data_IF_318410881235
#
_entry.id   IF_318410881235
#
_cell.length_a   1.000
_cell.length_b   1.000
_cell.length_c   1.000
_cell.angle_alpha   90.00
_cell.angle_beta   90.00
_cell.angle_gamma   90.00
#
_symmetry.space_group_name_H-M   'P 1'
#
loop_
_entity.id
_entity.type
_entity.pdbx_description
1 polymer ?
#
# COMPACT_ATOMS: atom_id res chain seq x y z
N UNK A 1 8.61 -1.88 -11.03
CA UNK A 1 8.13 -0.23 -11.08
C UNK A 1 9.69 -0.30 -9.98
N UNK A 2 9.61 1.38 -9.58
CA UNK A 2 10.40 1.64 -8.88
C UNK A 2 9.26 1.90 -7.31
N UNK A 3 9.80 1.95 -6.55
CA UNK A 3 9.34 2.33 -4.94
C UNK A 3 8.38 3.16 -5.07
N UNK A 4 8.49 4.41 -5.79
CA UNK A 4 7.78 5.47 -6.35
C UNK A 4 6.05 5.20 -6.93
N UNK A 5 6.57 4.55 -8.03
CA UNK A 5 5.38 4.08 -8.29
C UNK A 5 4.32 3.08 -8.39
N UNK A 6 5.11 2.23 -7.46
CA UNK A 6 4.45 1.53 -6.67
C UNK A 6 3.70 1.56 -5.73
N UNK A 7 4.07 3.02 -4.97
CA UNK A 7 3.39 3.93 -3.97
C UNK A 7 2.04 4.51 -4.77
N UNK A 8 2.39 4.86 -6.08
CA UNK A 8 1.10 5.93 -6.54
C UNK A 8 0.34 4.50 -7.34
N UNK A 9 0.31 3.17 -7.35
CA UNK A 9 -0.44 2.37 -8.26
C UNK A 9 -1.05 1.94 -6.48
N UNK A 10 -0.77 1.89 -5.20
CA UNK A 10 -1.65 1.55 -3.77
C UNK A 10 -2.54 2.75 -3.80
N UNK A 11 -2.13 3.72 -3.87
CA UNK A 11 -3.36 5.26 -4.15
C UNK A 11 -4.16 5.41 -4.87
N UNK A 12 -4.02 4.84 -6.22
CA UNK A 12 -5.05 4.71 -7.26
C UNK A 12 -6.27 3.91 -7.08
N UNK A 13 -5.66 2.51 -5.95
CA UNK A 13 -6.15 1.38 -6.24
C UNK A 13 -7.31 1.86 -5.26
N UNK A 14 -6.61 2.61 -3.88
CA UNK A 14 -7.45 2.96 -3.01
C UNK A 14 -8.48 3.67 -3.19
N UNK A 15 -8.19 4.79 -4.54
CA UNK A 15 -9.47 5.77 -5.01
C UNK A 15 -10.33 5.04 -5.56
N UNK A 16 -10.08 4.14 -6.45
CA UNK A 16 -11.21 2.98 -7.05
C UNK A 16 -11.91 2.36 -6.13
N UNK A 17 -11.56 1.51 -5.23
CA UNK A 17 -12.06 0.99 -4.78
C UNK A 17 -12.96 1.89 -3.35
N UNK A 18 -12.90 2.87 -3.08
CA UNK A 18 -13.68 4.03 -2.51
C UNK A 18 -14.91 4.39 -3.75
N UNK A 19 -14.84 4.73 -4.49
CA UNK A 19 -15.41 5.48 -5.85
C UNK A 19 -16.33 4.67 -6.26
N UNK A 20 -16.16 2.89 -6.29
CA UNK A 20 -16.89 2.15 -6.39
C UNK A 20 -18.31 2.41 -6.46
N UNK A 21 -19.52 2.96 -7.28
CA UNK A 21 -20.87 2.69 -6.76
C UNK A 21 -21.66 2.09 -6.09
N UNK A 22 -21.00 0.96 -6.33
CA UNK A 22 -21.51 -0.77 -5.53
C UNK A 22 -20.86 -1.22 -3.88
N UNK A 23 -22.16 -0.94 -3.30
CA UNK A 23 -21.85 -1.78 -1.89
C UNK A 23 -22.07 -3.50 -2.25
N UNK A 24 -21.12 -3.80 -1.28
CA UNK A 24 -19.96 -4.28 -1.52
C UNK A 24 -19.58 -6.12 -1.44
N UNK A 25 -18.32 -6.48 -2.08
CA UNK A 25 -17.50 -6.85 -0.65
C UNK A 25 -16.43 -6.13 -0.17
N UNK A 26 -16.05 -4.94 -1.09
CA UNK A 26 -14.77 -4.41 -1.28
C UNK A 26 -14.70 -2.89 -0.34
N UNK A 27 -15.75 -2.53 0.35
CA UNK A 27 -15.38 -1.21 1.00
C UNK A 27 -14.33 -1.20 2.07
N UNK A 28 -13.82 -0.48 1.67
CA UNK A 28 -12.41 -0.35 2.54
C UNK A 28 -12.76 0.59 3.90
N UNK A 29 -12.84 -0.11 4.84
CA UNK A 29 -12.89 1.33 6.04
C UNK A 29 -12.35 2.61 6.12
N UNK A 30 -13.17 3.31 6.02
CA UNK A 30 -12.73 5.14 5.80
C UNK A 30 -11.03 5.02 6.63
N UNK A 31 -11.03 4.78 7.92
CA UNK A 31 -9.68 4.97 8.54
C UNK A 31 -8.74 3.84 8.14
N UNK A 32 -8.94 2.78 7.37
CA UNK A 32 -8.01 2.07 6.34
C UNK A 32 -7.24 2.87 5.47
N UNK A 33 -8.32 3.27 4.83
CA UNK A 33 -7.56 3.93 3.82
C UNK A 33 -7.09 5.16 3.96
N UNK A 34 -8.00 6.15 4.94
CA UNK A 34 -6.66 7.05 5.43
C UNK A 34 -5.52 7.37 5.53
N UNK A 35 -5.32 5.80 6.67
CA UNK A 35 -4.26 5.56 6.83
C UNK A 35 -2.87 4.74 6.10
N UNK A 36 -3.23 4.60 4.89
CA UNK A 36 -2.90 3.95 4.06
C UNK A 36 -2.38 5.32 3.59
N UNK A 37 -3.33 6.27 3.01
CA UNK A 37 -3.03 7.72 2.27
C UNK A 37 -1.84 8.52 2.87
N UNK A 38 -2.30 8.32 4.23
CA UNK A 38 -1.20 8.97 4.83
C UNK A 38 0.30 8.85 4.66
N UNK A 39 0.48 7.60 4.71
CA UNK A 39 1.88 6.79 4.84
C UNK A 39 2.49 6.49 3.67
N UNK A 40 1.40 6.59 2.13
CA UNK A 40 1.85 6.58 1.10
C UNK A 40 2.55 7.71 0.77
N UNK A 41 1.58 9.08 1.44
CA UNK A 41 2.19 10.45 0.85
C UNK A 41 3.07 10.49 1.62
N UNK A 42 3.90 10.26 2.97
CA UNK A 42 4.62 10.66 3.30
C UNK A 42 6.07 10.05 2.77
N UNK A 43 5.64 8.65 2.48
CA UNK A 43 6.87 7.73 1.67
C UNK A 43 7.02 8.52 -0.19
N UNK A 44 5.99 9.10 -0.57
CA UNK A 44 6.24 9.56 -1.90
C UNK A 44 7.24 10.91 -1.48
N UNK A 45 7.04 11.77 -0.75
CA UNK A 45 7.68 12.85 -0.73
C UNK A 45 8.88 12.61 -0.02
N UNK A 46 9.01 11.78 0.88
CA UNK A 46 10.64 10.85 1.29
C UNK A 46 11.40 10.66 -0.15
N UNK A 47 10.70 9.77 -1.23
CA UNK A 47 11.44 9.68 -2.42
C UNK A 47 11.71 10.35 -3.22
N UNK A 48 10.81 11.71 -3.06
CA UNK A 48 11.19 12.70 -3.58
C UNK A 48 12.53 13.90 -3.13
N UNK A 49 12.27 13.87 -1.89
CA UNK A 49 13.16 15.20 -1.76
C UNK A 49 14.34 14.54 -0.48
N UNK A 50 14.40 13.66 0.05
CA UNK A 50 15.43 12.96 0.86
C UNK A 50 16.40 11.82 0.39
N UNK A 51 15.41 10.96 -0.21
CA UNK A 51 16.62 10.15 -1.02
C UNK A 51 17.71 10.61 -1.83
N UNK A 52 18.39 11.76 -2.27
CA UNK A 52 18.61 12.38 -3.05
C UNK A 52 20.19 12.70 -2.13
N UNK A 53 20.17 11.74 -0.94
CA UNK A 53 21.91 12.08 -0.48
C UNK A 53 22.07 10.52 -0.07
N UNK A 54 22.96 10.13 -0.94
CA UNK A 54 23.39 9.00 -1.15
C UNK A 54 24.32 8.32 -0.04
N UNK A 55 23.57 7.84 0.48
CA UNK A 55 24.19 6.92 1.80
C UNK A 55 23.22 5.40 1.90
N UNK A 56 23.86 4.42 2.43
CA UNK A 56 23.41 3.01 2.12
C UNK A 56 22.17 2.73 3.28
N UNK A 57 21.91 3.92 3.94
CA UNK A 57 20.66 3.25 4.82
C UNK A 57 19.60 3.82 3.66
N UNK A 58 19.65 5.00 3.09
CA UNK A 58 18.68 5.22 2.20
C UNK A 58 18.18 4.70 0.77
N UNK A 59 19.32 3.50 0.47
CA UNK A 59 18.99 2.63 -0.87
C UNK A 59 18.52 1.58 0.40
N UNK A 60 18.91 1.50 1.54
CA UNK A 60 17.72 0.12 2.29
C UNK A 60 16.67 0.37 2.40
N UNK A 61 16.63 1.97 2.59
CA UNK A 61 14.92 2.35 2.78
C UNK A 61 13.98 2.59 1.39
N UNK A 62 14.90 2.85 0.98
CA UNK A 62 13.94 2.60 -0.87
C UNK A 62 13.56 0.94 -0.93
N UNK A 63 14.74 0.58 -0.94
CA UNK A 63 14.09 -1.21 -1.66
C UNK A 63 13.31 -1.88 -0.36
N UNK A 64 12.88 -1.47 0.85
CA UNK A 64 12.20 -1.62 1.75
C UNK A 64 10.48 -1.19 1.35
N UNK A 65 11.02 -0.05 0.79
CA UNK A 65 9.52 0.80 0.14
C UNK A 65 9.12 0.30 -0.51
N UNK A 66 9.98 -0.07 -1.35
CA UNK A 66 9.44 -1.34 -2.77
C UNK A 66 8.98 -2.68 -2.69
N UNK A 67 9.53 -3.38 -1.76
CA UNK A 67 9.20 -4.16 -1.01
C UNK A 67 7.77 -4.28 -0.29
N UNK A 68 7.29 -3.55 0.25
CA UNK A 68 5.98 -3.11 0.89
C UNK A 68 5.01 -3.22 -0.03
N UNK A 69 5.76 -2.08 -0.94
CA UNK A 69 4.25 -2.06 -2.50
C UNK A 69 4.06 -2.82 -2.94
N UNK A 70 5.43 -3.50 -3.30
CA UNK A 70 5.12 -5.04 -4.36
C UNK A 70 4.08 -6.08 -3.64
N UNK A 71 3.91 -6.04 -1.80
CA UNK A 71 3.25 -6.91 -1.44
C UNK A 71 2.48 -6.64 -1.40
N UNK A 72 1.67 -5.32 -1.13
CA UNK A 72 0.43 -4.49 -1.87
C UNK A 72 -0.26 -4.75 -2.77
N UNK A 73 0.44 -4.42 -3.72
CA UNK A 73 -0.35 -4.64 -5.03
C UNK A 73 -0.32 -6.41 -5.13
N UNK A 74 0.63 -7.79 -5.20
CA UNK A 74 0.07 -8.50 -5.08
C UNK A 74 -0.75 -9.04 -4.29
N UNK A 75 -1.02 -8.58 -3.34
CA UNK A 75 -2.38 -8.72 -2.53
C UNK A 75 -3.95 -8.28 -3.38
N UNK A 76 -3.67 -7.24 -3.59
CA UNK A 76 -4.77 -6.80 -4.59
C UNK A 76 -5.03 -6.63 -5.68
N UNK A 77 -3.80 -7.53 -7.07
CA UNK A 77 -4.11 -7.91 -8.09
C UNK A 77 -4.90 -9.13 -7.50
N UNK A 78 -4.51 -10.15 -6.66
CA UNK A 78 -4.73 -11.22 -6.74
C UNK A 78 -6.21 -11.70 -5.98
N UNK A 79 -6.32 -10.50 -5.24
CA UNK A 79 -8.10 -10.25 -4.66
C UNK A 79 -9.07 -10.19 -6.05
N UNK A 80 -8.33 -9.07 -6.77
CA UNK A 80 -9.19 -8.81 -7.89
C UNK A 80 -9.40 -10.03 -8.51
N UNK A 81 -8.14 -10.80 -9.13
CA UNK A 81 -8.79 -11.83 -9.94
C UNK A 81 -9.46 -12.81 -9.46
N UNK A 82 -9.08 -12.90 -7.90
CA UNK A 82 -10.29 -13.96 -7.38
C UNK A 82 -11.67 -13.65 -7.62
N UNK A 83 -11.98 -12.19 -7.11
CA UNK A 83 -13.36 -11.72 -7.23
C UNK A 83 -13.87 -11.51 -8.54
N UNK A 84 -12.56 -11.97 -9.74
CA UNK A 84 -13.43 -11.93 -11.28
C UNK A 84 -13.68 -13.18 -11.49
N UNK A 85 -12.80 -14.32 -11.25
CA UNK A 85 -12.72 -16.06 -11.85
C UNK A 85 -13.54 -16.21 -10.51
N UNK A 86 -14.25 -15.72 -9.04
CA UNK A 86 -15.11 -16.79 -8.37
C UNK A 86 -16.35 -15.98 -8.38
N UNK A 87 -17.04 -15.66 -9.69
CA UNK A 87 -18.64 -15.44 -10.16
C UNK A 87 -19.58 -15.02 -8.83
N UNK A 88 -19.11 -14.03 -8.13
CA UNK A 88 -19.99 -13.90 -6.57
C UNK A 88 -19.74 -15.16 -5.77
N UNK A 89 -18.95 -15.88 -5.90
CA UNK A 89 -18.84 -16.58 -4.42
C UNK A 89 -17.91 -15.71 -2.89
N UNK A 90 -17.83 -15.58 -2.00
CA UNK A 90 -17.87 -14.88 -1.25
C UNK A 90 -15.87 -15.40 -0.77
N UNK A 91 -15.62 -14.25 -1.80
CA UNK A 91 -13.94 -14.60 -1.49
C UNK A 91 -13.49 -14.47 -0.18
N UNK A 92 -12.46 -14.60 0.44
CA UNK A 92 -12.05 -14.34 1.58
C UNK A 92 -11.90 -12.77 2.33
N UNK A 93 -12.94 -12.16 2.40
CA UNK A 93 -12.27 -10.94 2.56
C UNK A 93 -11.56 -10.60 3.64
N UNK A 94 -12.28 -11.54 4.63
CA UNK A 94 -11.08 -11.15 5.75
C UNK A 94 -9.90 -11.46 5.60
N UNK A 95 -9.16 -12.38 4.96
CA UNK A 95 -7.84 -12.19 4.43
C UNK A 95 -7.12 -11.88 3.55
N UNK A 96 -7.86 -11.12 2.99
CA UNK A 96 -7.48 -9.81 2.34
C UNK A 96 -7.27 -8.41 3.05
N UNK A 97 -8.49 -7.88 4.03
CA UNK A 97 -8.26 -6.79 5.21
C UNK A 97 -7.20 -7.45 5.81
N UNK A 98 -6.46 -8.30 6.56
CA UNK A 98 -5.75 -8.82 7.04
C UNK A 98 -4.55 -8.59 6.39
N UNK A 99 -4.24 -8.94 5.11
CA UNK A 99 -3.05 -8.46 4.89
C UNK A 99 -2.72 -7.51 4.23
N UNK A 100 -3.78 -7.05 3.97
CA UNK A 100 -3.97 -5.37 3.74
C UNK A 100 -3.29 -4.69 5.09
N UNK A 101 -3.84 -5.32 6.23
CA UNK A 101 -3.72 -4.09 7.34
C UNK A 101 -2.08 -4.78 7.66
N UNK A 102 -1.48 -5.98 7.60
CA UNK A 102 0.07 -5.87 7.42
C UNK A 102 0.91 -4.78 6.79
N UNK A 103 0.42 -4.71 5.28
CA UNK A 103 1.42 -4.16 4.44
C UNK A 103 0.95 -2.81 5.22
N UNK A 104 0.30 -1.97 5.71
CA UNK A 104 0.10 -0.80 6.47
C UNK A 104 0.92 -0.88 8.00
N UNK A 105 0.86 -1.89 8.39
CA UNK A 105 1.79 -2.04 9.76
C UNK A 105 3.34 -1.80 9.39
N UNK A 106 4.00 -2.73 8.10
CA UNK A 106 5.31 -2.38 7.43
C UNK A 106 5.40 -1.05 6.35
N UNK A 107 4.52 -0.27 6.36
CA UNK A 107 5.12 1.32 5.70
C UNK A 107 4.73 2.11 6.85
N UNK A 108 4.03 1.88 7.99
CA UNK A 108 4.07 2.77 9.34
C UNK A 108 5.61 2.43 10.14
N UNK A 109 6.07 1.05 10.10
CA UNK A 109 7.35 1.07 10.34
C UNK A 109 8.56 1.56 9.85
N UNK A 110 8.45 1.59 7.84
CA UNK A 110 9.26 2.53 7.88
C UNK A 110 9.41 3.88 8.03
N UNK A 111 8.43 4.79 7.47
CA UNK A 111 7.68 5.92 8.28
C UNK A 111 7.99 6.24 9.48
N UNK A 112 8.19 5.21 10.84
CA UNK A 112 8.69 5.74 11.80
C UNK A 112 10.63 5.94 11.60
N UNK A 113 11.32 5.08 11.21
CA UNK A 113 12.74 4.50 10.70
C UNK A 113 13.30 5.83 10.22
N UNK A 114 12.43 6.54 8.85
CA UNK A 114 12.68 7.32 8.33
C UNK A 114 12.48 8.94 8.95
N UNK A 115 11.67 8.99 10.08
CA UNK A 115 11.82 9.51 11.05
C UNK A 115 12.64 9.45 12.03
N UNK A 116 13.32 8.41 12.40
CA UNK A 116 13.92 8.15 13.57
C UNK A 116 15.73 8.48 13.22
N UNK A 117 15.89 8.46 12.41
CA UNK A 117 17.27 8.59 11.04
C UNK A 117 17.12 9.86 10.46
N UNK A 118 16.45 10.88 10.89
CA UNK A 118 16.14 12.23 10.42
C UNK A 118 17.22 13.08 11.73
#
# INVERSE_FOLDING_TARGET
MDAYGALVFIMHIIEQIQSHPLRPPISLDKKLSQSITDNVSFLQDYLENDSSVNNEEADTLESRIADAAYAAENIIESHIVNKIEAHRENVNSIEFYKSLQKVIGDLESIKRDVTENK
#
